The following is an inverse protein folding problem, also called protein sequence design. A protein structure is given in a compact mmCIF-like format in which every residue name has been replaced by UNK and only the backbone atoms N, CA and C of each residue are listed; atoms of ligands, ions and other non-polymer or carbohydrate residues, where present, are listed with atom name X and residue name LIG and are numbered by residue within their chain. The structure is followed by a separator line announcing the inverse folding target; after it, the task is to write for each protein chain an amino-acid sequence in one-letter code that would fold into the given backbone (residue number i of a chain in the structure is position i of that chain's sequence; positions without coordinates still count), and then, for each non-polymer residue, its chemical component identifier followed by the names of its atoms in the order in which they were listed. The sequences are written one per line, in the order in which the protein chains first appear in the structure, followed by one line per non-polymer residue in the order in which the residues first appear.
data_IF_206780200268
#
_entry.id   IF_206780200268
#
_cell.length_a   1.000
_cell.length_b   1.000
_cell.length_c   1.000
_cell.angle_alpha   90.00
_cell.angle_beta   90.00
_cell.angle_gamma   90.00
#
_symmetry.space_group_name_H-M   'P 1'
#
loop_
_entity.id
_entity.type
_entity.pdbx_description
1 polymer ?
#
# COMPACT_ATOMS: atom_id res chain seq x y z
N UNK A 1 15.32 5.08 -38.10
CA UNK A 1 16.18 5.30 -36.79
C UNK A 1 16.63 4.30 -36.06
N UNK A 2 15.30 3.78 -35.85
CA UNK A 2 15.34 2.57 -35.01
C UNK A 2 16.64 1.29 -35.38
N UNK A 3 16.00 0.55 -37.10
CA UNK A 3 17.25 -0.35 -37.35
C UNK A 3 18.51 0.09 -36.97
N UNK A 4 18.97 1.07 -36.74
CA UNK A 4 20.65 1.32 -36.35
C UNK A 4 20.89 0.59 -35.79
N UNK A 5 20.76 0.94 -34.09
CA UNK A 5 20.59 -0.05 -32.89
C UNK A 5 20.85 -1.36 -33.23
N UNK A 6 19.86 -2.32 -33.63
CA UNK A 6 19.61 -3.42 -34.15
C UNK A 6 20.90 -3.51 -35.14
N UNK A 7 21.17 -3.07 -35.95
CA UNK A 7 22.25 -3.42 -36.83
C UNK A 7 23.66 -3.07 -36.15
N UNK A 8 23.88 -2.43 -34.86
CA UNK A 8 25.23 -2.70 -34.00
C UNK A 8 24.81 -3.17 -32.56
N UNK A 9 24.05 -4.31 -32.72
CA UNK A 9 23.95 -5.26 -31.85
C UNK A 9 24.06 -6.62 -32.61
N UNK A 10 23.96 -6.87 -33.95
CA UNK A 10 23.29 -8.26 -34.37
C UNK A 10 24.94 -9.03 -34.47
N UNK A 11 26.15 -8.20 -33.99
CA UNK A 11 27.02 -9.11 -33.47
C UNK A 11 27.53 -9.35 -32.65
N UNK A 12 26.53 -9.41 -31.36
CA UNK A 12 27.15 -9.66 -29.98
C UNK A 12 26.21 -10.81 -29.74
N UNK A 13 27.11 -11.63 -30.01
CA UNK A 13 26.47 -13.17 -28.91
C UNK A 13 26.33 -13.69 -27.82
N UNK A 14 26.00 -12.78 -26.93
CA UNK A 14 25.82 -13.12 -25.17
C UNK A 14 25.13 -11.53 -24.90
N UNK A 15 23.62 -11.29 -25.80
CA UNK A 15 22.99 -9.95 -25.32
C UNK A 15 22.04 -10.33 -24.22
N UNK A 16 22.72 -10.10 -23.03
CA UNK A 16 21.92 -9.96 -21.56
C UNK A 16 21.19 -8.60 -21.36
N UNK A 17 19.65 -8.68 -20.99
CA UNK A 17 18.87 -7.86 -20.51
C UNK A 17 19.80 -6.72 -19.97
N UNK A 18 20.99 -6.97 -19.29
CA UNK A 18 21.15 -5.84 -18.44
C UNK A 18 22.09 -5.41 -19.82
N UNK A 19 23.27 -5.69 -20.10
CA UNK A 19 24.36 -5.46 -21.68
C UNK A 19 22.95 -4.70 -22.67
N UNK A 20 21.75 -4.94 -22.96
CA UNK A 20 20.62 -4.44 -24.01
C UNK A 20 20.44 -3.04 -23.35
N UNK A 21 19.78 -3.20 -22.12
CA UNK A 21 19.58 -2.13 -21.44
C UNK A 21 20.78 -0.88 -21.51
N UNK A 22 22.12 -1.53 -20.90
CA UNK A 22 23.21 -0.59 -21.07
C UNK A 22 23.44 0.45 -22.80
N UNK A 23 23.15 -0.72 -23.41
CA UNK A 23 23.66 -0.44 -24.79
C UNK A 23 22.19 0.93 -25.53
N UNK A 24 20.89 0.13 -25.30
CA UNK A 24 19.75 1.13 -25.52
C UNK A 24 19.78 2.52 -24.96
N UNK A 25 20.38 2.23 -23.49
CA UNK A 25 20.40 3.88 -22.90
C UNK A 25 21.45 4.61 -23.61
N UNK A 26 22.56 4.01 -23.34
CA UNK A 26 23.69 4.79 -24.40
C UNK A 26 23.25 5.47 -25.60
N UNK A 27 22.59 4.73 -26.62
CA UNK A 27 21.99 4.88 -27.67
C UNK A 27 21.00 6.23 -27.63
N UNK A 28 19.99 5.96 -26.59
CA UNK A 28 18.99 6.79 -26.89
C UNK A 28 19.30 8.45 -26.16
N UNK A 29 20.56 8.53 -25.11
CA UNK A 29 20.92 9.49 -25.00
C UNK A 29 21.99 10.26 -25.47
N UNK A 30 22.84 9.11 -26.76
CA UNK A 30 23.54 10.09 -27.50
C UNK A 30 23.40 10.20 -29.17
N UNK A 31 22.71 9.26 -29.23
CA UNK A 31 22.33 9.48 -30.88
C UNK A 31 20.84 9.78 -31.09
N UNK A 32 19.68 9.04 -30.68
CA UNK A 32 18.62 9.42 -30.74
C UNK A 32 18.03 10.62 -30.83
N UNK A 33 18.40 10.93 -29.36
CA UNK A 33 17.76 12.56 -28.85
C UNK A 33 18.81 13.59 -29.45
N UNK A 34 19.73 13.54 -30.21
CA UNK A 34 20.27 14.22 -30.58
C UNK A 34 20.88 14.27 -32.13
N UNK A 35 20.43 13.66 -32.60
CA UNK A 35 20.17 13.64 -34.24
C UNK A 35 18.92 13.72 -34.69
N UNK A 36 18.31 14.57 -35.64
CA UNK A 36 17.23 14.90 -36.23
C UNK A 36 16.52 14.06 -36.76
N UNK A 37 15.76 14.01 -36.55
CA UNK A 37 14.21 13.17 -36.64
C UNK A 37 13.28 13.72 -37.44
N UNK A 38 13.37 12.41 -38.38
CA UNK A 38 12.62 12.99 -39.99
C UNK A 38 11.41 13.09 -39.66
N UNK A 39 10.38 12.75 -38.83
CA UNK A 39 9.07 13.60 -38.49
C UNK A 39 9.15 14.59 -38.04
N UNK A 40 10.14 15.22 -36.98
CA UNK A 40 9.99 16.11 -36.20
C UNK A 40 11.21 17.39 -37.00
N UNK A 41 11.73 16.79 -38.07
CA UNK A 41 12.97 18.05 -38.81
C UNK A 41 13.80 18.80 -37.99
N UNK A 42 13.98 18.35 -36.51
CA UNK A 42 14.73 19.04 -35.33
C UNK A 42 15.02 17.62 -34.59
N UNK A 43 16.08 17.83 -33.67
CA UNK A 43 16.14 16.70 -32.78
C UNK A 43 15.05 16.49 -31.72
N UNK A 44 14.87 15.36 -31.31
CA UNK A 44 13.79 15.09 -30.47
C UNK A 44 14.19 16.10 -28.91
N UNK A 45 15.52 16.30 -28.38
CA UNK A 45 15.77 17.04 -27.43
C UNK A 45 15.54 18.37 -27.34
N UNK A 46 15.57 19.07 -28.38
CA UNK A 46 15.60 20.38 -29.00
C UNK A 46 13.86 20.59 -29.03
N UNK A 47 12.91 19.57 -29.50
CA UNK A 47 11.68 19.41 -29.21
C UNK A 47 10.85 19.79 -28.35
N UNK A 48 11.47 18.75 -27.00
CA UNK A 48 11.39 18.54 -25.63
C UNK A 48 11.22 19.77 -24.96
N UNK A 49 12.68 20.46 -25.29
CA UNK A 49 13.08 21.64 -24.76
C UNK A 49 12.15 23.32 -24.93
N UNK A 50 12.14 23.12 -26.37
CA UNK A 50 11.25 24.40 -26.74
C UNK A 50 9.32 24.36 -26.34
N UNK A 51 9.25 22.72 -26.48
CA UNK A 51 7.68 22.49 -26.52
C UNK A 51 7.29 23.14 -24.85
N UNK A 52 5.86 23.10 -24.92
CA UNK A 52 5.19 23.62 -23.24
C UNK A 52 5.38 22.71 -22.65
N UNK A 53 5.46 22.94 -21.31
CA UNK A 53 6.06 22.08 -20.38
C UNK A 53 4.66 21.53 -20.04
N UNK A 54 4.52 19.93 -19.47
CA UNK A 54 2.81 19.24 -18.68
C UNK A 54 4.01 19.17 -17.33
N UNK A 55 4.79 19.21 -17.13
CA UNK A 55 5.33 18.41 -16.06
C UNK A 55 4.40 18.69 -14.90
N UNK A 56 4.54 18.14 -13.97
CA UNK A 56 3.61 17.66 -12.44
C UNK A 56 4.73 17.81 -11.77
N UNK A 57 4.74 18.30 -10.50
CA UNK A 57 5.48 18.42 -9.42
C UNK A 57 5.64 16.92 -8.66
N UNK A 58 7.04 16.85 -8.71
CA UNK A 58 7.72 15.68 -8.56
C UNK A 58 6.87 15.23 -6.83
N UNK A 59 6.71 14.11 -6.64
CA UNK A 59 5.50 13.30 -5.20
C UNK A 59 6.94 13.75 -4.37
N UNK A 60 7.01 13.78 -3.10
CA UNK A 60 7.43 13.86 -1.87
C UNK A 60 8.19 12.42 -2.21
N UNK A 61 9.58 11.51 -1.41
CA UNK A 61 10.45 10.77 -0.97
C UNK A 61 9.24 9.52 -0.18
N UNK A 62 8.60 10.40 0.17
CA UNK A 62 7.98 9.07 0.98
C UNK A 62 6.47 8.18 0.41
N UNK A 63 5.84 9.55 -0.67
CA UNK A 63 4.90 9.21 -1.39
C UNK A 63 4.58 8.44 -2.56
N UNK A 64 6.43 8.47 -3.19
CA UNK A 64 7.40 7.58 -3.83
C UNK A 64 7.44 6.04 -3.48
N UNK A 65 8.28 6.31 -2.46
CA UNK A 65 8.16 4.89 -1.10
C UNK A 65 6.78 4.21 -1.23
N UNK A 66 5.95 5.10 -0.93
CA UNK A 66 4.55 4.09 -0.35
C UNK A 66 3.96 3.62 -1.84
N UNK A 67 3.87 4.97 -3.19
CA UNK A 67 3.29 3.82 -4.09
C UNK A 67 4.33 2.95 -5.04
N UNK A 68 5.44 2.41 -4.73
CA UNK A 68 5.99 1.13 -4.90
C UNK A 68 5.85 -0.04 -4.26
N UNK A 69 5.23 -0.31 -3.38
CA UNK A 69 5.02 -0.97 -2.15
C UNK A 69 4.21 -2.42 -3.10
N UNK A 70 4.32 -3.53 -2.21
CA UNK A 70 3.30 -4.50 -2.88
C UNK A 70 2.81 -4.86 -1.35
N UNK A 71 1.67 -5.40 -1.80
CA UNK A 71 0.76 -6.24 -0.42
C UNK A 71 0.88 -8.15 -0.78
N UNK A 72 1.31 -8.51 0.36
CA UNK A 72 1.40 -9.77 0.64
C UNK A 72 0.31 -10.41 2.05
N UNK A 73 -0.47 -11.40 1.41
CA UNK A 73 -0.94 -11.90 2.93
C UNK A 73 -0.20 -12.71 3.36
N UNK A 74 -0.13 -12.85 4.94
CA UNK A 74 1.00 -14.08 5.56
C UNK A 74 0.18 -14.59 6.54
N UNK A 75 0.52 -15.71 6.96
CA UNK A 75 0.12 -16.19 8.25
C UNK A 75 0.79 -16.11 9.08
N UNK A 76 0.33 -15.33 10.08
CA UNK A 76 0.99 -15.20 11.65
C UNK A 76 1.44 -16.74 12.03
N UNK A 77 2.75 -16.97 12.90
CA UNK A 77 2.70 -18.24 13.51
C UNK A 77 2.77 -17.55 15.43
N UNK A 78 1.51 -18.29 15.52
CA UNK A 78 0.14 -18.18 16.95
C UNK A 78 1.76 -18.61 18.55
N UNK A 79 2.12 -19.43 18.37
CA UNK A 79 3.34 -20.10 19.45
C UNK A 79 4.25 -18.44 19.74
N UNK A 80 5.10 -18.13 18.72
CA UNK A 80 5.86 -16.47 19.22
C UNK A 80 5.15 -15.26 18.56
N UNK A 81 4.09 -15.25 17.86
CA UNK A 81 3.66 -14.03 17.74
C UNK A 81 4.22 -13.41 16.15
N UNK A 82 5.47 -13.67 15.63
CA UNK A 82 6.25 -13.75 14.27
C UNK A 82 5.27 -14.01 12.92
N UNK A 83 5.97 -13.03 11.96
CA UNK A 83 5.47 -14.03 10.34
C UNK A 83 6.72 -13.59 9.67
N UNK A 84 7.18 -14.34 8.63
CA UNK A 84 7.64 -14.81 7.77
C UNK A 84 7.61 -13.98 6.59
N UNK A 85 9.00 -13.13 5.92
CA UNK A 85 8.80 -12.08 4.86
C UNK A 85 10.02 -12.12 4.55
N UNK A 86 10.13 -12.64 2.82
CA UNK A 86 11.37 -12.60 2.22
C UNK A 86 13.13 -12.62 3.29
N UNK A 87 12.81 -13.97 4.11
CA UNK A 87 13.52 -14.78 4.33
C UNK A 87 13.72 -13.78 5.92
N UNK A 88 13.16 -13.13 6.36
CA UNK A 88 13.32 -12.51 7.67
C UNK A 88 12.01 -12.91 8.38
N UNK A 89 12.21 -12.60 9.62
CA UNK A 89 11.36 -12.75 10.46
C UNK A 89 11.30 -11.45 11.32
N UNK A 90 9.42 -11.02 11.02
CA UNK A 90 8.69 -9.61 11.50
C UNK A 90 8.03 -9.97 13.15
N UNK A 91 8.31 -9.17 14.22
CA UNK A 91 7.32 -9.37 15.51
C UNK A 91 6.07 -8.32 14.76
N UNK A 92 4.79 -9.14 14.79
CA UNK A 92 3.62 -8.71 15.12
C UNK A 92 3.21 -8.35 16.33
N UNK A 93 2.45 -7.05 16.32
CA UNK A 93 2.62 -6.39 17.87
C UNK A 93 1.10 -7.04 18.58
N UNK A 94 1.15 -7.25 19.81
CA UNK A 94 0.41 -8.24 20.68
C UNK A 94 -1.06 -7.73 20.62
N UNK A 95 -1.31 -6.57 19.94
CA UNK A 95 -2.77 -6.44 19.95
C UNK A 95 -3.25 -7.21 18.79
N UNK A 96 -2.85 -7.05 17.96
CA UNK A 96 -3.09 -7.94 16.33
C UNK A 96 -3.23 -9.60 16.21
N UNK A 97 -2.32 -10.04 17.59
CA UNK A 97 -2.04 -12.09 17.84
C UNK A 97 -3.35 -12.74 17.39
N UNK A 98 -4.82 -12.10 17.78
CA UNK A 98 -5.67 -12.65 16.68
C UNK A 98 -5.70 -12.70 15.76
N UNK A 99 -5.24 -12.45 14.78
CA UNK A 99 -5.05 -12.48 13.45
C UNK A 99 -4.31 -13.47 12.42
N UNK A 100 -5.32 -14.45 12.39
CA UNK A 100 -4.63 -16.01 11.97
C UNK A 100 -3.41 -15.44 10.80
N UNK A 101 -4.57 -14.53 9.69
CA UNK A 101 -3.23 -14.04 8.75
C UNK A 101 -3.67 -12.45 8.66
N UNK A 102 -2.25 -11.62 8.53
CA UNK A 102 -2.04 -10.49 8.07
C UNK A 102 -1.53 -9.98 6.64
N UNK A 103 -1.73 -9.01 6.64
CA UNK A 103 -1.51 -8.37 5.57
C UNK A 103 -0.05 -7.41 5.38
N UNK A 104 0.77 -7.29 4.88
CA UNK A 104 2.33 -6.44 4.52
C UNK A 104 2.30 -5.98 3.25
N UNK A 105 2.64 -4.93 3.66
CA UNK A 105 2.99 -3.70 2.48
C UNK A 105 4.36 -3.74 2.70
N UNK A 106 4.73 -3.61 1.71
CA UNK A 106 6.64 -3.12 1.61
C UNK A 106 7.13 -3.34 0.05
N UNK A 107 8.20 -2.43 0.22
CA UNK A 107 9.08 -2.77 -1.69
C UNK A 107 10.01 -3.89 -1.97
N UNK A 108 9.86 -4.73 -2.81
CA UNK A 108 10.31 -5.61 -2.80
C UNK A 108 12.21 -6.28 -2.52
N UNK A 109 12.74 -4.47 -3.01
CA UNK A 109 14.27 -4.17 -3.05
C UNK A 109 14.29 -4.01 -1.32
N UNK A 110 13.41 -3.26 -0.59
CA UNK A 110 13.80 -2.64 0.54
C UNK A 110 12.57 -3.35 1.63
N UNK A 111 13.43 -3.89 2.64
CA UNK A 111 12.80 -4.38 3.95
C UNK A 111 12.44 -3.54 5.41
N UNK A 112 13.33 -2.49 5.27
CA UNK A 112 13.27 -1.42 5.90
C UNK A 112 11.96 -0.98 6.66
N UNK A 113 11.40 -1.12 5.55
CA UNK A 113 10.04 -0.71 5.59
C UNK A 113 8.98 -1.50 4.93
N UNK A 114 8.43 -2.46 6.78
CA UNK A 114 7.51 -3.54 6.39
C UNK A 114 6.07 -2.37 7.28
N UNK A 115 5.06 -2.60 6.69
CA UNK A 115 3.79 -2.31 7.33
C UNK A 115 2.47 -3.71 7.38
N UNK A 116 1.94 -3.39 8.57
CA UNK A 116 0.68 -3.83 8.89
C UNK A 116 -0.24 -3.78 8.43
N UNK A 117 -1.31 -3.74 7.43
CA UNK A 117 -2.14 -2.91 7.03
C UNK A 117 -4.03 -4.04 7.03
N UNK A 118 -4.28 -3.26 6.90
CA UNK A 118 -5.81 -3.63 6.77
C UNK A 118 -6.17 -3.60 5.07
N UNK A 119 -6.32 -5.29 5.35
CA UNK A 119 -6.50 -5.60 4.01
C UNK A 119 -8.06 -5.05 3.18
N UNK A 120 -8.89 -4.25 3.82
CA UNK A 120 -9.96 -3.87 3.76
C UNK A 120 -10.34 -2.42 3.44
N UNK A 121 -9.29 -1.68 4.40
CA UNK A 121 -9.23 -0.02 4.06
C UNK A 121 -8.37 0.20 3.57
N UNK A 122 -7.34 -1.01 3.21
CA UNK A 122 -5.67 -0.50 2.98
C UNK A 122 -4.97 0.66 3.93
N UNK A 123 -5.71 0.47 5.41
CA UNK A 123 -5.50 1.44 6.18
C UNK A 123 -4.15 0.91 6.89
N UNK A 124 -2.62 1.71 7.55
CA UNK A 124 -1.33 1.35 7.82
C UNK A 124 -1.65 1.34 9.25
N UNK A 125 -1.91 -0.16 9.96
CA UNK A 125 -2.39 -0.38 11.41
C UNK A 125 -0.70 -0.45 12.30
N UNK A 126 0.41 -0.68 11.79
CA UNK A 126 1.60 -0.11 12.75
C UNK A 126 2.88 -0.73 11.39
N UNK A 127 4.28 -0.35 11.51
CA UNK A 127 5.00 -0.78 10.99
C UNK A 127 5.77 -1.89 11.80
N UNK A 128 6.14 -3.05 11.52
CA UNK A 128 6.62 -4.08 11.69
C UNK A 128 8.57 -4.05 11.44
N UNK A 129 8.85 -4.96 12.65
CA UNK A 129 10.55 -4.76 12.90
C UNK A 129 11.18 -6.37 13.03
N UNK A 130 12.25 -5.98 11.78
CA UNK A 130 13.08 -7.39 12.43
C UNK A 130 12.69 -8.06 13.67
N UNK A 131 12.96 -10.00 13.88
CA UNK A 131 12.57 -10.28 15.27
C UNK A 131 14.19 -10.58 15.79
N UNK A 132 14.52 -9.12 17.20
CA UNK A 132 15.71 -9.32 17.38
C UNK A 132 15.71 -10.44 18.54
N UNK A 133 16.51 -11.58 18.73
CA UNK A 133 16.38 -12.70 18.92
C UNK A 133 17.33 -12.57 20.64
N UNK A 134 18.37 -11.58 20.08
CA UNK A 134 19.28 -11.17 21.59
C UNK A 134 18.52 -10.84 22.72
N UNK A 135 17.51 -9.72 22.29
CA UNK A 135 17.09 -8.69 23.51
C UNK A 135 15.73 -9.82 23.46
N UNK A 136 15.45 -10.66 23.17
CA UNK A 136 14.06 -11.40 22.93
C UNK A 136 14.74 -12.69 24.41
N UNK A 137 16.19 -12.90 24.10
CA UNK A 137 16.28 -14.32 24.95
C UNK A 137 16.16 -14.28 26.17
N UNK A 138 16.28 -12.74 27.14
CA UNK A 138 16.78 -12.62 28.18
C UNK A 138 15.51 -12.04 28.92
N UNK A 139 14.54 -11.73 28.54
CA UNK A 139 13.61 -11.49 28.77
C UNK A 139 12.10 -12.57 29.14
N UNK A 140 11.79 -12.17 30.63
CA UNK A 140 10.71 -12.89 30.99
C UNK A 140 9.40 -12.61 30.62
N UNK A 141 8.75 -14.07 30.07
CA UNK A 141 7.79 -13.64 29.39
C UNK A 141 6.30 -13.50 29.86
N UNK A 142 6.13 -12.37 29.64
CA UNK A 142 5.25 -11.82 30.02
C UNK A 142 3.85 -12.84 30.19
N UNK A 143 2.93 -13.13 31.11
CA UNK A 143 1.91 -13.79 31.05
C UNK A 143 0.80 -13.31 30.69
N UNK A 144 0.42 -13.98 29.10
CA UNK A 144 -0.50 -13.45 28.23
C UNK A 144 -1.68 -14.02 29.30
N UNK A 145 -2.57 -12.91 30.19
CA UNK A 145 -3.81 -12.82 30.85
C UNK A 145 -4.84 -13.20 29.89
N UNK A 146 -5.46 -14.41 30.05
CA UNK A 146 -6.55 -14.74 29.33
C UNK A 146 -7.82 -13.79 29.69
N UNK A 147 -8.56 -13.12 28.81
CA UNK A 147 -9.29 -12.36 28.83
C UNK A 147 -9.56 -10.99 29.43
N UNK A 148 -8.44 -10.11 28.97
CA UNK A 148 -8.39 -8.59 29.24
C UNK A 148 -9.92 -8.12 28.88
N UNK A 149 -10.78 -7.73 29.57
CA UNK A 149 -12.07 -7.81 29.23
C UNK A 149 -12.64 -6.53 28.48
N UNK A 150 -13.18 -7.12 27.66
CA UNK A 150 -13.88 -6.89 26.61
C UNK A 150 -14.32 -5.38 27.13
N UNK A 151 -14.27 -4.26 26.65
CA UNK A 151 -14.62 -2.84 27.43
C UNK A 151 -16.30 -2.98 27.68
N UNK A 152 -16.69 -3.50 28.49
CA UNK A 152 -18.02 -3.77 28.62
C UNK A 152 -18.74 -2.26 28.08
N UNK A 153 -19.94 -2.26 27.30
CA UNK A 153 -20.76 -1.50 26.98
C UNK A 153 -21.11 -0.88 27.92
N UNK A 154 -20.44 1.03 27.51
CA UNK A 154 -20.99 2.00 28.55
C UNK A 154 -22.41 1.91 28.74
N UNK A 155 -23.46 1.80 30.09
CA UNK A 155 -24.46 2.03 30.65
C UNK A 155 -25.25 2.51 28.83
N UNK A 156 -26.28 2.83 28.26
CA UNK A 156 -27.25 3.33 27.46
C UNK A 156 -26.85 4.49 27.75
N UNK A 157 -26.59 5.82 27.01
CA UNK A 157 -26.11 7.43 27.66
C UNK A 157 -27.66 8.10 26.95
N UNK A 158 -28.34 6.95 26.06
CA UNK A 158 -29.91 7.29 25.56
C UNK A 158 -29.06 7.83 24.23
N UNK A 159 -30.06 8.28 23.46
CA UNK A 159 -30.23 8.91 22.22
C UNK A 159 -28.84 10.22 22.47
N UNK A 160 -28.01 10.80 21.59
CA UNK A 160 -27.42 11.87 21.52
C UNK A 160 -28.48 12.59 21.13
N UNK A 161 -27.62 13.83 21.74
CA UNK A 161 -28.73 15.20 21.73
C UNK A 161 -28.93 15.67 20.13
N UNK A 162 -27.66 15.76 19.28
CA UNK A 162 -27.79 15.96 17.60
C UNK A 162 -29.14 15.07 16.63
N UNK A 163 -28.74 13.83 17.71
CA UNK A 163 -30.03 12.84 16.49
C UNK A 163 -31.53 13.47 17.10
N UNK A 164 -31.74 13.74 17.90
CA UNK A 164 -32.73 13.79 18.57
C UNK A 164 -33.45 15.36 17.87
N UNK A 165 -32.42 16.38 18.15
CA UNK A 165 -32.51 17.62 16.90
C UNK A 165 -32.74 17.10 15.48
N UNK A 166 -32.34 16.45 15.21
CA UNK A 166 -32.44 15.93 13.46
C UNK A 166 -33.71 15.06 13.52
N UNK A 167 -34.16 13.92 14.24
CA UNK A 167 -35.25 13.63 14.18
C UNK A 167 -36.79 14.40 14.30
N UNK A 168 -36.60 15.40 15.12
CA UNK A 168 -37.34 16.59 15.17
C UNK A 168 -37.79 17.23 14.13
N UNK A 169 -36.56 17.62 13.43
CA UNK A 169 -36.29 18.52 12.51
C UNK A 169 -36.91 17.70 11.11
N UNK A 170 -36.43 16.19 11.17
CA UNK A 170 -37.38 14.95 10.08
C UNK A 170 -38.70 15.53 10.65
N UNK A 171 -39.19 15.10 11.90
CA UNK A 171 -40.44 15.19 11.46
C UNK A 171 -41.29 16.26 11.74
N UNK A 172 -40.78 17.06 11.83
CA UNK A 172 -41.45 18.59 10.91
C UNK A 172 -41.72 19.12 9.95
N UNK A 173 -41.16 18.25 8.77
CA UNK A 173 -41.33 18.28 7.23
C UNK A 173 -42.42 17.59 6.85
N UNK A 174 -42.66 16.61 8.18
CA UNK A 174 -44.08 15.78 7.56
C UNK A 174 -44.08 15.26 6.45
N UNK A 175 -42.87 14.34 5.76
CA UNK A 175 -42.38 13.63 5.16
C UNK A 175 -42.32 12.20 5.73
N UNK A 176 -42.96 11.34 4.66
CA UNK A 176 -42.56 9.83 5.21
C UNK A 176 -41.39 9.45 5.01
N UNK A 177 -40.88 8.35 5.61
CA UNK A 177 -39.46 7.79 5.69
C UNK A 177 -39.92 7.32 4.83
N UNK A 178 -38.00 7.62 3.75
CA UNK A 178 -37.82 7.06 2.30
C UNK A 178 -37.50 5.46 2.34
N UNK A 179 -37.98 4.87 3.27
CA UNK A 179 -37.65 3.34 3.16
C UNK A 179 -39.13 2.63 3.80
N UNK A 180 -39.25 1.53 3.47
CA UNK A 180 -40.55 0.74 3.80
C UNK A 180 -40.25 0.09 4.81
N UNK A 181 -41.14 0.15 6.14
CA UNK A 181 -40.40 -0.78 7.12
C UNK A 181 -40.89 -2.42 7.10
N UNK A 182 -39.79 -3.19 7.13
CA UNK A 182 -39.83 -4.55 6.97
C UNK A 182 -40.84 -5.06 7.72
N UNK A 183 -42.45 -5.23 8.07
CA UNK A 183 -43.05 -5.46 8.75
C UNK A 183 -42.75 -7.33 8.61
N UNK A 184 -41.98 -8.15 9.83
CA UNK A 184 -41.79 -9.16 9.62
C UNK A 184 -42.53 -10.10 11.16
N UNK A 185 -43.26 -10.83 10.77
CA UNK A 185 -44.58 -11.67 11.66
C UNK A 185 -44.10 -11.55 13.23
N UNK A 186 -42.98 -11.25 13.75
CA UNK A 186 -42.91 -11.40 15.04
C UNK A 186 -43.43 -9.97 16.08
N UNK A 187 -43.66 -8.85 15.40
CA UNK A 187 -44.01 -7.10 15.71
C UNK A 187 -45.47 -7.06 16.42
N UNK A 188 -46.29 -8.47 16.02
CA UNK A 188 -47.74 -8.02 16.58
C UNK A 188 -47.92 -9.27 17.78
N UNK A 189 -47.34 -9.16 18.68
CA UNK A 189 -47.65 -9.42 20.43
C UNK A 189 -47.92 -7.92 21.32
#
# INVERSE_FOLDING_TARGET
MEGRLMAMLEGESGLTLQALNHATQAWVEQEYHRSTHSELATTPLARYLEGPTVARPCPDAAALRTAFRIEVARRQRRADGTVSLAGIRLEIPARYRALETVHLRYARWDLAHVDLVDPHSGAILSPLRPLDKAANAGEARRALVPGAPVPQPSTPSGMAPLLRQLLETHAATGLPPAYLPLNTAEDTR
#
